data_IF_448095321725
#
_entry.id   IF_448095321725
#
_cell.length_a   1.000
_cell.length_b   1.000
_cell.length_c   1.000
_cell.angle_alpha   90.00
_cell.angle_beta   90.00
_cell.angle_gamma   90.00
#
_symmetry.space_group_name_H-M   'P 1'
#
loop_
_entity.id
_entity.type
_entity.pdbx_description
1 polymer ?
#
# COMPACT_ATOMS: atom_id res chain seq x y z
N UNK A 1 2.53 -14.20 8.60
CA UNK A 1 3.14 -12.78 8.06
C UNK A 1 4.18 -12.40 9.30
N UNK A 2 4.72 -12.60 9.18
CA UNK A 2 6.11 -12.20 10.73
C UNK A 2 5.52 -10.50 11.00
N UNK A 3 6.30 -10.01 11.93
CA UNK A 3 5.77 -9.10 12.75
C UNK A 3 6.99 -7.80 11.58
N UNK A 4 8.33 -8.53 11.41
CA UNK A 4 8.88 -7.72 10.50
C UNK A 4 7.99 -7.19 9.21
N UNK A 5 8.02 -8.12 8.66
CA UNK A 5 7.05 -8.16 7.43
C UNK A 5 5.76 -6.73 7.32
N UNK A 6 5.52 -6.98 8.84
CA UNK A 6 4.11 -5.93 9.02
C UNK A 6 4.31 -4.49 9.38
N UNK A 7 5.69 -4.44 10.09
CA UNK A 7 6.24 -3.15 9.97
C UNK A 7 6.88 -2.44 8.78
N UNK A 8 7.12 -3.65 7.69
CA UNK A 8 7.59 -3.20 6.53
C UNK A 8 6.37 -2.27 6.25
N UNK A 9 5.27 -3.35 5.48
CA UNK A 9 4.15 -2.81 5.03
C UNK A 9 3.93 -1.60 5.94
N UNK A 10 3.90 -1.40 6.76
CA UNK A 10 3.05 0.10 7.80
C UNK A 10 4.35 1.01 6.93
N UNK A 11 5.70 0.59 6.99
CA UNK A 11 6.03 1.95 6.73
C UNK A 11 6.07 2.24 5.37
N UNK A 12 6.05 1.57 4.73
CA UNK A 12 5.69 1.57 3.05
C UNK A 12 4.82 2.15 2.61
N UNK A 13 3.26 2.01 3.52
CA UNK A 13 2.13 2.81 3.50
C UNK A 13 2.21 4.22 3.86
N UNK A 14 2.90 4.06 5.16
CA UNK A 14 3.02 5.74 5.68
C UNK A 14 3.49 6.28 4.56
N UNK A 15 5.06 6.23 3.81
CA UNK A 15 5.64 7.01 3.18
C UNK A 15 4.52 7.46 1.68
N UNK A 16 3.90 6.08 1.10
CA UNK A 16 3.38 6.05 -0.14
C UNK A 16 2.00 7.62 0.26
N UNK A 17 1.68 7.31 1.82
CA UNK A 17 0.70 8.62 1.87
C UNK A 17 1.19 9.65 1.96
N UNK A 18 2.36 10.00 2.24
CA UNK A 18 3.28 10.98 2.01
C UNK A 18 3.61 11.51 0.79
N UNK A 19 3.92 10.66 -0.05
CA UNK A 19 3.85 10.73 -1.46
C UNK A 19 2.78 11.71 -2.56
N UNK A 20 1.96 10.36 -1.83
CA UNK A 20 0.27 10.83 -2.28
C UNK A 20 -0.46 12.37 -2.57
N UNK A 21 0.35 13.02 -1.19
CA UNK A 21 0.04 14.63 -0.65
C UNK A 21 0.93 14.92 -1.76
N UNK A 22 1.42 14.97 -1.95
CA UNK A 22 2.20 15.67 -3.41
C UNK A 22 1.46 15.70 -5.26
N UNK A 23 0.63 14.77 -5.22
CA UNK A 23 -0.29 14.48 -6.45
C UNK A 23 -1.62 15.08 -5.87
N UNK A 24 -1.48 15.58 -7.70
CA UNK A 24 -3.05 16.00 -7.42
C UNK A 24 -4.44 14.86 -7.27
N UNK A 25 -5.49 15.69 -6.72
CA UNK A 25 -6.31 14.48 -6.43
C UNK A 25 -6.91 13.58 -6.84
N UNK A 26 -7.06 13.93 -8.78
CA UNK A 26 -7.52 13.08 -9.45
C UNK A 26 -6.35 11.33 -9.52
N UNK A 27 -5.18 11.86 -9.28
CA UNK A 27 -4.35 11.25 -10.00
C UNK A 27 -3.62 10.64 -8.73
N UNK A 28 -4.56 10.83 -7.53
CA UNK A 28 -3.96 10.26 -6.28
C UNK A 28 -5.12 9.03 -5.77
N UNK A 29 -6.01 9.07 -6.27
CA UNK A 29 -7.08 8.67 -6.01
C UNK A 29 -7.14 6.84 -6.88
N UNK A 30 -6.36 7.15 -8.43
CA UNK A 30 -5.97 6.05 -8.85
C UNK A 30 -4.53 5.01 -8.15
N UNK A 31 -4.03 6.42 -7.78
CA UNK A 31 -2.82 5.59 -7.64
C UNK A 31 -2.91 5.06 -6.09
N UNK A 32 -4.09 5.49 -4.93
CA UNK A 32 -4.12 4.76 -4.36
C UNK A 32 -5.01 3.64 -4.17
N UNK A 33 -5.84 3.28 -5.53
CA UNK A 33 -6.65 1.94 -5.91
C UNK A 33 -5.27 1.16 -5.97
N UNK A 34 -4.06 1.63 -6.88
CA UNK A 34 -3.45 1.32 -7.46
C UNK A 34 -2.44 -0.17 -6.08
N UNK A 35 -2.00 0.66 -5.11
CA UNK A 35 -1.42 0.86 -4.09
C UNK A 35 -2.06 -0.54 -3.21
N UNK A 36 -3.21 -0.38 -3.00
CA UNK A 36 -4.73 -1.40 -2.32
C UNK A 36 -4.59 -2.50 -2.75
N UNK A 37 -4.73 -2.54 -4.16
CA UNK A 37 -4.41 -4.02 -5.30
C UNK A 37 -3.12 -4.89 -4.71
N UNK A 38 -1.94 -3.94 -4.85
CA UNK A 38 -0.75 -4.41 -4.85
C UNK A 38 -0.69 -4.77 -3.14
N UNK A 39 -1.13 -4.47 -2.13
CA UNK A 39 -1.02 -4.43 -0.95
C UNK A 39 -2.42 -5.81 -0.53
N UNK A 40 -3.05 -5.86 -1.64
CA UNK A 40 -4.06 -7.80 -1.11
C UNK A 40 -3.53 -8.55 -1.92
N UNK A 41 -2.45 -8.33 -2.81
CA UNK A 41 -1.86 -9.16 -3.27
C UNK A 41 -0.93 -9.80 -1.92
N UNK A 42 0.08 -8.98 -1.05
CA UNK A 42 0.94 -8.75 -0.73
C UNK A 42 0.35 -10.08 0.51
N UNK A 43 -1.19 -9.40 1.34
CA UNK A 43 -1.67 -9.80 2.46
C UNK A 43 -2.63 -10.38 2.02
N UNK A 44 -2.75 -11.05 1.37
CA UNK A 44 -3.92 -12.40 1.19
C UNK A 44 -3.30 -13.61 1.61
N UNK A 45 -3.57 -14.39 2.40
CA UNK A 45 -3.38 -15.77 2.47
C UNK A 45 -3.02 -16.24 0.76
N UNK A 46 -1.90 -17.50 1.15
CA UNK A 46 -1.95 -18.55 -0.58
C UNK A 46 -3.29 -19.07 -0.15
N UNK A 47 -4.16 -19.53 -0.61
CA UNK A 47 -4.74 -20.31 -1.20
C UNK A 47 -4.86 -21.47 -1.74
N UNK A 48 -4.74 -21.90 -2.09
CA UNK A 48 -4.85 -22.86 -3.29
C UNK A 48 -4.67 -23.63 -3.17
#
# INVERSE_FOLDING_TARGET
MTDKQLRYINRLTVFVRKLLKLVPQDKREELENEFDNILLEVTQPDEK
#
